data_IF_092323777279
#
_entry.id   IF_092323777279
#
_cell.length_a   1.000
_cell.length_b   1.000
_cell.length_c   1.000
_cell.angle_alpha   90.00
_cell.angle_beta   90.00
_cell.angle_gamma   90.00
#
_symmetry.space_group_name_H-M   'P 1'
#
loop_
_entity.id
_entity.type
_entity.pdbx_description
1 polymer ?
#
# COMPACT_ATOMS: atom_id res chain seq x y z
N UNK A 1 -21.26 47.44 -57.31
CA UNK A 1 -20.68 47.51 -55.96
C UNK A 1 -20.78 46.65 -54.70
N UNK A 2 -19.89 45.71 -55.39
CA UNK A 2 -20.48 44.17 -54.18
C UNK A 2 -18.49 44.38 -53.59
N UNK A 3 -18.58 44.57 -52.13
CA UNK A 3 -17.62 44.17 -51.57
C UNK A 3 -17.16 42.68 -51.22
N UNK A 4 -15.97 42.24 -51.28
CA UNK A 4 -16.08 41.09 -50.74
C UNK A 4 -16.16 40.72 -49.17
N UNK A 5 -16.98 39.70 -49.05
CA UNK A 5 -17.10 38.78 -47.43
C UNK A 5 -15.81 38.54 -47.27
N UNK A 6 -15.18 39.31 -46.21
CA UNK A 6 -13.92 38.74 -46.06
C UNK A 6 -14.31 37.61 -45.08
N UNK A 7 -12.61 36.43 -45.39
CA UNK A 7 -13.04 35.43 -44.92
C UNK A 7 -12.52 35.22 -43.08
N UNK A 8 -13.51 34.56 -42.41
CA UNK A 8 -13.61 34.53 -41.08
C UNK A 8 -12.11 33.86 -40.53
N UNK A 9 -11.84 34.30 -40.02
CA UNK A 9 -10.75 32.70 -39.34
C UNK A 9 -11.35 33.20 -37.65
N UNK A 10 -11.12 32.10 -37.30
CA UNK A 10 -11.42 31.51 -35.94
C UNK A 10 -10.54 32.45 -35.39
N UNK A 11 -11.65 33.33 -33.87
CA UNK A 11 -10.31 34.01 -32.78
C UNK A 11 -9.47 33.23 -32.05
N UNK A 12 -8.49 33.91 -32.37
CA UNK A 12 -6.68 33.47 -31.79
C UNK A 12 -7.13 33.42 -30.43
N UNK A 13 -8.12 34.47 -29.62
CA UNK A 13 -7.47 34.27 -28.41
C UNK A 13 -9.89 33.63 -27.10
N UNK A 14 -9.70 33.03 -26.34
CA UNK A 14 -10.73 32.62 -25.69
C UNK A 14 -11.71 33.71 -25.13
N UNK A 15 -12.95 33.57 -25.73
CA UNK A 15 -13.69 34.41 -25.43
C UNK A 15 -13.98 35.11 -23.94
N UNK A 16 -14.59 36.30 -23.80
CA UNK A 16 -14.67 36.67 -22.20
C UNK A 16 -15.83 35.11 -21.09
N UNK A 17 -16.60 34.88 -22.03
CA UNK A 17 -17.13 33.85 -21.49
C UNK A 17 -16.61 32.37 -21.19
N UNK A 18 -15.84 32.69 -22.37
CA UNK A 18 -14.68 30.83 -21.85
C UNK A 18 -13.70 31.45 -20.89
N UNK A 19 -13.55 32.74 -20.90
CA UNK A 19 -12.46 32.79 -19.73
C UNK A 19 -13.33 32.84 -18.02
N UNK A 20 -14.66 32.84 -18.39
CA UNK A 20 -14.88 33.13 -17.18
C UNK A 20 -15.66 31.19 -16.86
N UNK A 21 -16.11 30.53 -17.45
CA UNK A 21 -16.26 29.53 -17.53
C UNK A 21 -14.82 28.73 -17.01
N UNK A 22 -13.78 28.63 -17.42
CA UNK A 22 -12.17 28.09 -17.15
C UNK A 22 -12.31 28.27 -15.74
N UNK A 23 -12.43 29.63 -15.42
CA UNK A 23 -12.26 30.42 -13.74
C UNK A 23 -13.32 29.47 -12.70
N UNK A 24 -14.69 29.28 -13.56
CA UNK A 24 -15.45 29.03 -12.45
C UNK A 24 -14.80 27.34 -11.95
N UNK A 25 -14.95 26.60 -13.58
CA UNK A 25 -14.62 25.32 -13.50
C UNK A 25 -12.58 25.06 -12.62
N UNK A 26 -12.31 25.91 -12.94
CA UNK A 26 -11.01 25.62 -12.03
C UNK A 26 -10.99 26.15 -10.46
N UNK A 27 -12.45 26.77 -10.10
CA UNK A 27 -12.78 27.30 -8.77
C UNK A 27 -13.45 26.09 -8.02
N UNK A 28 -14.04 25.25 -9.04
CA UNK A 28 -14.65 24.09 -8.67
C UNK A 28 -13.71 22.48 -7.93
N UNK A 29 -12.97 22.96 -9.49
CA UNK A 29 -11.94 21.45 -8.86
C UNK A 29 -10.83 21.76 -7.71
N UNK A 30 -10.48 23.41 -7.38
CA UNK A 30 -9.38 23.08 -7.08
C UNK A 30 -9.51 22.44 -5.37
N UNK A 31 -10.18 22.28 -5.26
CA UNK A 31 -10.47 21.58 -3.36
C UNK A 31 -10.18 20.22 -3.83
N UNK A 32 -10.88 19.56 -4.91
CA UNK A 32 -10.44 17.83 -5.05
C UNK A 32 -9.28 17.97 -5.81
N UNK A 33 -8.29 18.59 -6.61
CA UNK A 33 -7.27 18.34 -7.06
C UNK A 33 -6.09 18.81 -6.03
N UNK A 34 -6.53 19.87 -5.04
CA UNK A 34 -5.80 20.27 -4.12
C UNK A 34 -5.55 18.79 -2.95
N UNK A 35 -6.53 18.25 -2.57
CA UNK A 35 -6.79 17.37 -1.37
C UNK A 35 -6.62 15.76 -2.07
N UNK A 36 -6.58 15.90 -3.17
CA UNK A 36 -5.99 14.62 -4.11
C UNK A 36 -4.62 14.33 -4.15
N UNK A 37 -4.48 15.68 -4.49
CA UNK A 37 -2.36 16.46 -4.95
C UNK A 37 -2.09 16.27 -2.77
N UNK A 38 -2.40 16.52 -2.31
CA UNK A 38 -1.81 16.32 -0.50
C UNK A 38 -1.68 14.87 -0.37
N UNK A 39 -3.06 14.31 -0.45
CA UNK A 39 -2.79 12.91 -0.21
C UNK A 39 -1.89 11.88 -1.30
N UNK A 40 -1.69 12.86 -1.90
CA UNK A 40 -1.15 11.48 -2.98
C UNK A 40 0.42 11.96 -3.03
N UNK A 41 0.86 13.01 -3.24
CA UNK A 41 1.87 13.81 -3.34
C UNK A 41 2.87 13.56 -2.59
N UNK A 42 2.27 13.87 -1.38
CA UNK A 42 3.23 14.19 0.16
C UNK A 42 3.36 12.92 0.34
N UNK A 43 3.09 11.71 0.60
CA UNK A 43 3.57 10.25 0.33
C UNK A 43 4.39 9.86 -0.33
N UNK A 44 3.74 10.09 -1.76
CA UNK A 44 4.87 9.64 -2.86
C UNK A 44 6.34 10.53 -2.45
N UNK A 45 6.78 12.04 -2.52
CA UNK A 45 7.54 12.47 -2.64
C UNK A 45 8.69 12.10 -0.93
N UNK A 46 7.86 11.40 0.30
CA UNK A 46 8.36 10.23 1.44
C UNK A 46 9.07 9.60 0.87
N UNK A 47 8.61 8.30 -0.31
CA UNK A 47 8.94 7.58 -0.47
C UNK A 47 9.93 7.70 -1.15
N UNK A 48 9.95 8.41 -2.22
CA UNK A 48 10.97 8.88 -2.83
C UNK A 48 12.38 9.32 -1.95
N UNK A 49 12.10 10.37 -0.76
CA UNK A 49 13.18 10.73 0.01
C UNK A 49 13.78 9.66 0.62
N UNK A 50 12.79 9.01 1.35
CA UNK A 50 13.19 7.80 2.23
C UNK A 50 14.32 6.41 1.17
N UNK A 51 14.18 6.48 -0.04
CA UNK A 51 14.33 5.27 -1.23
C UNK A 51 16.11 6.12 -1.15
N UNK A 52 16.71 6.82 -1.20
CA UNK A 52 17.69 7.40 -1.55
C UNK A 52 18.29 7.26 0.00
N UNK A 53 18.10 6.93 1.16
CA UNK A 53 18.13 7.20 2.77
C UNK A 53 18.90 5.59 3.54
N UNK A 54 20.01 5.41 4.15
CA UNK A 54 19.47 4.06 4.87
C UNK A 54 18.78 4.10 5.78
N UNK A 55 17.32 4.24 5.76
CA UNK A 55 16.05 4.30 7.37
C UNK A 55 16.12 2.82 7.20
N UNK A 56 16.55 2.91 8.72
CA UNK A 56 15.44 1.48 9.43
C UNK A 56 14.36 1.70 10.22
N UNK A 57 13.93 0.50 10.33
CA UNK A 57 12.37 0.58 10.99
C UNK A 57 12.59 2.07 12.54
N UNK A 58 14.26 1.45 12.97
CA UNK A 58 14.14 2.22 14.47
C UNK A 58 14.37 3.76 14.72
N UNK A 59 14.64 4.31 13.10
CA UNK A 59 14.84 5.85 12.91
C UNK A 59 13.90 6.42 12.89
N UNK A 60 12.88 5.45 12.77
CA UNK A 60 11.39 6.56 12.52
C UNK A 60 10.59 7.31 13.59
N UNK A 61 11.65 6.95 14.99
CA UNK A 61 11.57 7.32 16.08
C UNK A 61 12.08 8.93 16.11
N UNK A 62 11.91 10.35 16.19
CA UNK A 62 13.05 10.91 17.08
C UNK A 62 13.42 10.90 17.84
N UNK A 63 15.00 11.60 17.75
CA UNK A 63 16.08 11.21 18.53
C UNK A 63 15.68 12.20 19.62
N UNK A 64 14.78 11.84 20.96
CA UNK A 64 14.32 12.73 21.95
C UNK A 64 14.96 12.12 23.32
N UNK A 65 15.01 12.92 24.39
CA UNK A 65 15.31 11.86 25.95
C UNK A 65 13.73 11.85 26.26
N UNK A 66 13.39 10.34 26.64
CA UNK A 66 12.12 9.88 27.42
C UNK A 66 12.22 10.19 28.82
N UNK A 67 11.25 11.23 29.15
CA UNK A 67 11.76 11.55 30.43
C UNK A 67 9.93 10.19 31.05
N UNK A 68 10.21 9.70 31.77
CA UNK A 68 9.08 9.18 32.79
C UNK A 68 9.39 9.93 34.41
N UNK A 69 8.44 10.42 34.52
CA UNK A 69 8.12 10.71 35.85
C UNK A 69 7.09 9.28 37.10
N UNK A 70 7.24 9.51 38.02
CA UNK A 70 6.37 8.67 39.05
C UNK A 70 6.77 8.82 40.53
N UNK A 71 6.02 8.54 41.49
CA UNK A 71 6.32 8.89 42.95
C UNK A 71 6.44 7.51 43.28
N UNK A 72 7.21 7.44 44.31
CA UNK A 72 7.61 6.12 45.00
C UNK A 72 7.89 6.83 46.74
N UNK A 73 7.50 5.95 46.73
CA UNK A 73 7.66 5.85 48.62
C UNK A 73 8.57 4.88 49.31
N UNK A 74 9.98 5.12 49.49
CA UNK A 74 10.82 3.89 50.41
C UNK A 74 11.27 4.70 51.63
N UNK A 75 10.39 3.68 52.17
CA UNK A 75 10.52 3.94 53.96
C UNK A 75 9.48 5.17 53.98
N UNK A 76 10.18 5.77 55.38
CA UNK A 76 9.12 7.24 55.71
C UNK A 76 9.28 8.30 54.69
N UNK A 77 9.81 8.43 53.91
CA UNK A 77 9.99 9.28 52.64
C UNK A 77 10.02 9.37 51.38
N UNK A 78 8.91 10.42 50.92
CA UNK A 78 8.16 10.31 50.07
C UNK A 78 8.70 10.65 48.98
N UNK A 79 9.50 10.27 47.79
CA UNK A 79 10.61 10.25 46.23
C UNK A 79 10.20 10.39 45.80
N UNK A 80 10.22 11.78 44.37
CA UNK A 80 10.30 11.42 42.83
C UNK A 80 11.50 11.26 42.30
N UNK A 81 10.83 10.01 41.46
CA UNK A 81 11.52 9.52 40.64
C UNK A 81 11.74 9.97 39.07
N UNK A 82 12.42 10.39 38.75
CA UNK A 82 12.55 10.77 37.23
C UNK A 82 13.34 10.00 36.33
N UNK A 83 12.94 8.59 35.36
CA UNK A 83 13.20 8.22 34.79
C UNK A 83 13.49 8.45 33.19
N UNK A 84 15.33 9.64 32.94
CA UNK A 84 15.53 9.76 32.10
C UNK A 84 16.22 8.67 31.03
N UNK A 85 15.78 8.79 30.49
CA UNK A 85 16.51 7.72 29.27
C UNK A 85 16.88 8.27 27.79
N UNK A 86 18.10 8.32 27.07
CA UNK A 86 18.12 8.05 25.22
C UNK A 86 16.93 6.97 24.86
N UNK A 87 16.28 7.11 24.02
CA UNK A 87 15.26 6.58 23.05
C UNK A 87 16.47 5.35 22.12
N UNK A 88 17.00 6.33 21.89
CA UNK A 88 18.23 5.98 20.27
C UNK A 88 19.10 4.60 21.25
N UNK A 89 19.87 3.85 20.52
CA UNK A 89 20.70 3.10 20.84
C UNK A 89 22.11 3.35 20.75
N UNK A 90 22.07 4.25 19.37
CA UNK A 90 23.23 4.57 18.45
C UNK A 90 23.52 6.25 18.42
N UNK A 91 22.15 7.20 18.43
CA UNK A 91 22.82 8.07 18.37
C UNK A 91 22.74 9.29 19.37
N UNK A 92 24.02 10.19 19.90
CA UNK A 92 23.60 11.29 20.62
C UNK A 92 22.71 11.88 20.91
N UNK A 93 22.14 12.58 21.89
CA UNK A 93 21.16 13.92 22.18
C UNK A 93 22.22 15.26 22.62
N UNK A 94 22.46 16.19 21.75
CA UNK A 94 23.06 17.12 22.50
C UNK A 94 21.68 17.83 23.07
N UNK A 95 22.42 18.73 23.97
CA UNK A 95 21.84 19.62 25.06
C UNK A 95 20.37 19.07 25.58
N UNK A 96 20.56 17.60 25.81
CA UNK A 96 19.63 16.91 26.48
C UNK A 96 19.14 17.68 27.88
N UNK A 97 17.92 17.84 28.27
CA UNK A 97 17.40 18.21 29.50
C UNK A 97 15.81 18.23 29.38
N UNK A 98 15.27 18.36 30.63
CA UNK A 98 13.94 18.66 30.89
C UNK A 98 13.61 19.71 31.59
N UNK A 99 12.31 20.46 31.87
CA UNK A 99 11.47 21.49 32.42
C UNK A 99 10.14 20.68 32.79
N UNK A 100 10.48 20.39 34.52
CA UNK A 100 9.01 20.25 35.06
C UNK A 100 8.29 21.16 36.01
N UNK A 101 7.27 21.17 35.71
CA UNK A 101 6.43 22.58 37.00
C UNK A 101 5.78 21.58 38.21
N UNK A 102 6.28 21.98 39.44
CA UNK A 102 6.36 20.82 40.74
C UNK A 102 5.09 22.01 41.22
N UNK A 103 4.00 21.16 41.40
CA UNK A 103 2.69 21.21 42.24
C UNK A 103 3.13 21.86 43.37
N UNK A 104 2.25 22.66 43.80
CA UNK A 104 2.59 23.63 44.80
C UNK A 104 2.56 23.03 46.33
N UNK A 105 1.41 21.66 46.34
CA UNK A 105 1.78 20.50 47.45
C UNK A 105 2.85 19.93 47.70
N UNK A 106 3.97 19.83 46.61
CA UNK A 106 4.60 19.11 47.23
C UNK A 106 6.13 19.97 47.35
N UNK A 107 6.90 20.05 48.41
CA UNK A 107 8.02 21.09 48.31
C UNK A 107 9.98 19.92 48.40
N UNK A 108 10.43 20.26 47.80
CA UNK A 108 11.75 19.42 47.40
C UNK A 108 12.59 19.62 48.52
N UNK A 109 13.08 18.76 48.75
CA UNK A 109 14.01 19.06 49.98
C UNK A 109 15.47 19.14 49.72
N UNK A 110 15.74 18.33 48.94
CA UNK A 110 17.43 18.29 48.18
C UNK A 110 17.33 18.58 46.29
N UNK A 111 18.25 19.36 45.86
CA UNK A 111 17.91 19.33 44.27
C UNK A 111 18.82 18.59 44.02
N UNK A 112 19.01 17.38 43.03
CA UNK A 112 20.78 16.89 42.49
C UNK A 112 21.44 17.81 41.89
N UNK A 113 22.78 17.57 41.75
CA UNK A 113 23.82 18.63 41.12
C UNK A 113 23.36 18.96 39.38
N UNK A 114 22.60 18.10 38.85
CA UNK A 114 22.41 18.31 37.62
C UNK A 114 21.19 19.04 36.90
N UNK A 115 20.51 19.60 38.46
CA UNK A 115 18.91 20.44 38.38
C UNK A 115 19.29 21.37 38.71
N UNK A 116 18.17 22.12 38.69
CA UNK A 116 18.18 23.55 38.90
C UNK A 116 16.69 24.23 39.44
N UNK A 117 16.41 24.57 40.64
CA UNK A 117 14.98 24.67 41.36
C UNK A 117 14.73 26.50 41.18
N UNK A 118 13.70 26.71 40.55
CA UNK A 118 13.75 28.66 39.94
C UNK A 118 12.06 28.63 40.87
N UNK A 119 12.01 28.79 41.71
CA UNK A 119 10.35 28.46 42.37
C UNK A 119 9.90 27.42 42.34
N UNK A 120 8.79 27.36 41.30
CA UNK A 120 8.39 25.68 41.26
C UNK A 120 8.42 24.89 39.89
N UNK A 121 9.62 25.90 39.27
CA UNK A 121 10.03 25.24 38.12
C UNK A 121 11.67 24.41 38.23
N UNK A 122 11.44 23.30 37.59
CA UNK A 122 12.49 22.74 37.90
C UNK A 122 13.16 21.88 37.18
N UNK A 123 14.61 22.27 36.19
CA UNK A 123 14.99 21.93 35.46
C UNK A 123 16.36 21.34 35.21
N UNK A 124 16.77 20.31 34.62
CA UNK A 124 17.32 19.31 34.86
C UNK A 124 18.22 19.34 33.36
N UNK A 125 19.43 19.89 33.68
CA UNK A 125 20.15 19.71 32.17
C UNK A 125 21.41 18.41 32.32
N UNK A 126 21.36 17.77 31.22
CA UNK A 126 22.62 16.23 31.13
C UNK A 126 23.44 16.58 30.18
N UNK A 127 23.70 17.59 29.06
CA UNK A 127 24.54 18.28 28.58
C UNK A 127 24.03 16.95 27.18
N UNK A 128 25.17 16.16 27.20
CA UNK A 128 25.21 15.01 25.83
C UNK A 128 25.01 13.75 26.75
N UNK A 129 23.75 13.13 25.73
CA UNK A 129 23.17 11.88 25.97
C UNK A 129 23.63 11.26 24.94
N UNK A 130 24.63 10.08 25.19
CA UNK A 130 24.95 8.72 24.45
C UNK A 130 23.91 7.80 23.93
N UNK A 131 23.94 7.23 22.91
CA UNK A 131 22.96 6.18 22.96
C UNK A 131 23.27 5.11 23.92
N UNK A 132 21.64 4.64 24.02
CA UNK A 132 21.64 4.10 25.09
C UNK A 132 21.35 4.45 26.98
N UNK A 133 21.76 5.70 26.87
CA UNK A 133 22.13 6.73 28.18
C UNK A 133 20.40 5.97 29.03
N UNK A 134 20.44 5.29 30.26
CA UNK A 134 19.52 5.62 31.38
C UNK A 134 19.93 6.25 32.43
N UNK A 135 19.78 6.80 32.95
CA UNK A 135 19.54 7.65 34.50
C UNK A 135 18.15 7.43 35.18
N UNK A 136 18.36 7.71 36.59
CA UNK A 136 16.97 7.75 37.60
C UNK A 136 17.74 8.31 38.55
N UNK A 137 16.84 9.93 38.09
CA UNK A 137 16.90 11.11 39.59
C UNK A 137 15.87 10.21 40.19
N UNK A 138 16.83 10.64 41.91
CA UNK A 138 15.82 10.43 43.09
C UNK A 138 15.55 11.56 43.87
N UNK A 139 14.24 12.72 43.65
CA UNK A 139 14.53 13.50 44.55
C UNK A 139 13.05 13.74 45.59
N UNK A 140 14.13 13.70 47.22
CA UNK A 140 13.12 13.34 48.56
C UNK A 140 12.51 14.68 48.36
N UNK A 141 11.16 14.44 49.04
CA UNK A 141 10.46 15.41 48.56
C UNK A 141 9.23 15.35 49.93
N UNK A 142 8.54 17.11 49.99
CA UNK A 142 8.04 16.81 51.43
C UNK A 142 6.05 16.76 50.67
N UNK A 143 5.43 16.24 50.97
CA UNK A 143 4.19 16.35 50.56
C UNK A 143 2.94 16.16 51.89
N UNK A 144 2.16 16.75 51.50
CA UNK A 144 1.09 17.58 52.47
C UNK A 144 -0.30 16.59 52.35
N UNK A 145 -0.30 15.17 51.77
CA UNK A 145 -1.34 14.40 51.37
C UNK A 145 -1.31 13.12 51.11
N UNK A 146 -2.25 12.44 50.83
CA UNK A 146 -2.54 11.47 50.93
C UNK A 146 -1.80 10.71 49.62
N UNK A 147 -1.61 9.12 49.61
CA UNK A 147 -0.54 8.87 48.31
C UNK A 147 -1.29 8.43 46.90
N UNK A 148 -2.46 8.41 47.07
CA UNK A 148 -3.30 8.23 45.81
C UNK A 148 -3.68 9.56 45.48
N UNK A 149 -3.39 10.69 45.89
CA UNK A 149 -3.67 11.99 45.44
C UNK A 149 -2.35 12.44 45.18
N UNK A 150 -0.63 12.22 45.82
CA UNK A 150 0.27 12.05 45.11
C UNK A 150 0.24 11.58 44.07
N UNK A 151 0.31 10.42 43.69
CA UNK A 151 0.30 9.96 42.14
C UNK A 151 -0.74 10.55 40.83
N UNK A 152 -1.72 10.57 41.38
CA UNK A 152 -3.06 11.51 40.26
C UNK A 152 -2.48 13.06 39.98
N UNK A 153 -1.97 13.77 41.06
CA UNK A 153 -1.11 14.98 40.70
C UNK A 153 0.13 15.04 39.60
N UNK A 154 1.15 13.93 39.86
CA UNK A 154 2.37 14.04 39.28
C UNK A 154 1.89 13.39 37.61
N UNK A 155 0.65 12.35 37.77
CA UNK A 155 0.36 12.40 36.29
C UNK A 155 0.04 13.75 35.26
N UNK A 156 -0.13 14.36 36.10
CA UNK A 156 -0.85 15.93 35.99
C UNK A 156 0.13 16.58 34.87
N UNK A 157 0.99 17.07 35.50
CA UNK A 157 2.51 18.25 34.98
C UNK A 157 3.65 16.57 33.99
N UNK A 158 3.31 17.11 32.66
CA UNK A 158 4.53 16.33 32.07
C UNK A 158 5.41 16.90 31.86
N UNK A 159 6.29 16.36 31.85
CA UNK A 159 7.88 17.67 31.96
C UNK A 159 8.28 17.77 30.51
N UNK A 160 8.53 19.10 30.09
CA UNK A 160 8.83 19.89 28.68
C UNK A 160 9.92 19.02 28.62
N UNK A 161 10.05 18.56 27.49
CA UNK A 161 11.36 18.01 27.11
C UNK A 161 12.23 18.62 26.33
N UNK A 162 13.47 18.36 26.25
CA UNK A 162 14.50 19.66 25.54
C UNK A 162 15.74 18.77 24.94
N UNK A 163 16.26 18.70 23.70
CA UNK A 163 17.22 17.76 23.00
C UNK A 163 17.36 18.33 21.70
N UNK A 164 18.69 17.90 21.30
CA UNK A 164 18.55 17.74 19.81
C UNK A 164 19.44 16.41 19.03
N UNK A 165 18.79 15.41 18.54
CA UNK A 165 19.51 14.46 17.87
C UNK A 165 19.81 14.40 16.17
N UNK A 166 20.64 13.84 15.60
CA UNK A 166 20.54 14.01 14.40
C UNK A 166 19.29 12.82 13.96
N UNK A 167 18.75 13.33 12.97
CA UNK A 167 17.81 12.41 12.65
C UNK A 167 18.27 11.86 10.98
N UNK A 168 18.18 11.13 10.68
CA UNK A 168 18.41 10.41 9.50
C UNK A 168 17.04 10.97 8.63
N UNK A 169 16.24 10.82 9.09
CA UNK A 169 15.05 11.60 7.96
C UNK A 169 15.07 12.89 7.50
N UNK A 170 16.06 13.94 8.45
CA UNK A 170 15.74 15.03 8.39
C UNK A 170 17.28 15.22 7.92
N UNK A 171 18.29 14.82 7.80
CA UNK A 171 19.46 14.66 7.03
C UNK A 171 19.90 15.19 5.96
N UNK A 172 20.97 15.63 5.65
CA UNK A 172 21.39 15.90 3.60
C UNK A 172 21.80 14.56 3.45
N UNK A 173 22.15 13.78 3.98
CA UNK A 173 22.97 12.52 3.51
C UNK A 173 21.73 11.96 2.71
N UNK A 174 22.67 11.27 1.72
CA UNK A 174 22.01 10.65 0.28
C UNK A 174 22.83 9.41 -0.25
N UNK A 175 22.59 8.32 -0.32
CA UNK A 175 22.91 7.37 -0.83
C UNK A 175 22.70 6.82 -1.75
N UNK A 176 22.91 5.64 -2.69
CA UNK A 176 22.42 4.62 -3.85
C UNK A 176 22.28 3.03 -3.36
N UNK A 177 23.01 3.20 -2.05
CA UNK A 177 23.30 1.80 -1.93
C UNK A 177 21.62 0.73 -1.78
N UNK A 178 20.83 1.22 -1.04
CA UNK A 178 19.24 0.65 -1.61
C UNK A 178 19.17 0.46 -2.85
N UNK A 179 19.15 0.95 -4.01
CA UNK A 179 19.47 0.91 -5.11
C UNK A 179 20.16 -0.88 -5.35
N UNK A 180 21.32 0.01 -5.35
CA UNK A 180 22.30 -1.21 -5.30
C UNK A 180 22.16 -2.78 -5.08
N UNK A 181 22.25 -2.43 -4.00
CA UNK A 181 21.70 -3.88 -3.20
C UNK A 181 20.22 -4.25 -3.59
N UNK A 182 19.12 -4.03 -4.50
CA UNK A 182 18.36 -4.55 -4.92
C UNK A 182 18.82 -5.53 -6.40
N UNK A 183 19.28 -4.40 -7.08
CA UNK A 183 19.31 -4.53 -8.35
C UNK A 183 20.62 -5.77 -8.46
N UNK A 184 21.66 -5.60 -7.51
CA UNK A 184 23.08 -6.83 -7.69
C UNK A 184 22.64 -7.76 -6.74
N UNK A 185 21.43 -7.91 -6.28
CA UNK A 185 20.78 -9.05 -5.53
C UNK A 185 20.38 -10.38 -6.51
N UNK A 186 21.23 -11.47 -6.21
CA UNK A 186 20.63 -12.33 -7.19
C UNK A 186 19.22 -13.03 -7.25
N UNK A 187 18.43 -12.74 -6.32
CA UNK A 187 16.86 -12.63 -6.76
C UNK A 187 16.34 -12.02 -7.35
N UNK A 188 16.96 -10.52 -7.75
CA UNK A 188 16.55 -9.60 -8.82
C UNK A 188 15.04 -9.92 -9.75
N UNK A 189 16.10 -10.77 -10.68
CA UNK A 189 15.55 -10.91 -11.69
C UNK A 189 14.24 -12.09 -11.55
N UNK A 190 14.48 -12.73 -10.42
CA UNK A 190 13.53 -13.87 -9.89
C UNK A 190 12.03 -13.53 -9.80
N UNK A 191 11.93 -12.07 -8.91
CA UNK A 191 11.16 -11.51 -8.13
C UNK A 191 10.52 -10.93 -9.27
N UNK A 192 11.11 -10.43 -10.01
CA UNK A 192 10.72 -9.08 -11.45
C UNK A 192 10.08 -10.44 -12.41
N UNK A 193 10.56 -11.20 -12.67
CA UNK A 193 9.79 -12.43 -13.33
C UNK A 193 8.74 -12.79 -12.95
N UNK A 194 8.29 -13.46 -11.58
CA UNK A 194 7.51 -13.76 -10.76
C UNK A 194 6.52 -12.71 -10.78
N UNK A 195 6.94 -11.41 -10.50
CA UNK A 195 5.58 -10.06 -10.65
C UNK A 195 4.91 -10.12 -11.92
N UNK A 196 6.12 -10.25 -12.90
CA UNK A 196 5.34 -9.75 -14.11
C UNK A 196 4.74 -11.67 -14.79
N UNK A 197 4.73 -12.47 -14.85
CA UNK A 197 4.62 -13.99 -14.96
C UNK A 197 2.70 -13.42 -14.11
N UNK A 198 2.50 -13.21 -13.18
CA UNK A 198 1.41 -13.10 -11.99
C UNK A 198 0.67 -12.39 -12.60
N UNK A 199 1.34 -10.82 -13.00
CA UNK A 199 0.25 -10.01 -13.50
C UNK A 199 -0.19 -10.33 -14.96
N UNK A 200 0.84 -10.33 -15.60
CA UNK A 200 0.55 -10.72 -17.00
C UNK A 200 -0.77 -11.92 -17.62
N UNK A 201 -0.04 -12.79 -16.78
CA UNK A 201 -0.67 -14.63 -17.03
C UNK A 201 -2.52 -14.06 -16.19
N UNK A 202 -1.80 -13.93 -14.94
CA UNK A 202 -3.18 -13.36 -14.03
C UNK A 202 -4.49 -12.24 -14.48
N UNK A 203 -3.94 -11.42 -15.21
CA UNK A 203 -4.81 -10.37 -16.25
C UNK A 203 -5.44 -11.05 -16.97
N UNK A 204 -4.75 -11.76 -18.20
CA UNK A 204 -4.74 -11.96 -19.44
C UNK A 204 -5.95 -13.25 -18.79
N UNK A 205 -5.91 -14.09 -18.14
CA UNK A 205 -6.58 -15.41 -17.75
C UNK A 205 -8.01 -14.74 -17.06
N UNK A 206 -7.70 -14.09 -16.55
CA UNK A 206 -9.38 -13.74 -15.85
C UNK A 206 -9.87 -12.72 -17.00
N UNK A 207 -9.37 -11.76 -17.99
CA UNK A 207 -9.98 -11.36 -19.01
C UNK A 207 -10.70 -12.69 -19.64
N UNK A 208 -9.82 -13.59 -20.06
CA UNK A 208 -10.49 -14.36 -20.73
C UNK A 208 -12.02 -15.28 -20.30
N UNK A 209 -11.55 -15.58 -18.95
CA UNK A 209 -12.63 -16.58 -18.03
C UNK A 209 -13.93 -15.67 -18.39
N UNK A 210 -13.46 -14.78 -17.57
CA UNK A 210 -14.56 -12.94 -17.61
C UNK A 210 -15.25 -13.43 -19.26
N UNK A 211 -14.71 -12.89 -19.97
CA UNK A 211 -15.07 -13.21 -21.19
C UNK A 211 -16.14 -14.67 -21.84
N UNK A 212 -15.66 -15.33 -21.35
CA UNK A 212 -16.00 -16.75 -21.66
C UNK A 212 -17.16 -16.82 -20.76
N UNK A 213 -17.30 -16.66 -19.27
CA UNK A 213 -18.68 -16.26 -18.52
C UNK A 213 -19.87 -15.37 -19.05
N UNK A 214 -19.02 -14.09 -20.11
CA UNK A 214 -19.84 -13.23 -20.24
C UNK A 214 -20.33 -13.47 -21.64
N UNK A 215 -20.22 -14.27 -22.32
CA UNK A 215 -20.88 -14.98 -23.51
C UNK A 215 -21.78 -16.02 -22.94
N UNK A 216 -21.69 -17.15 -22.02
CA UNK A 216 -22.75 -17.75 -21.42
C UNK A 216 -23.58 -16.99 -20.93
N UNK A 217 -23.51 -16.27 -20.21
CA UNK A 217 -24.83 -15.26 -19.68
C UNK A 217 -25.38 -14.27 -19.78
N UNK A 218 -24.71 -14.04 -21.23
CA UNK A 218 -25.36 -12.80 -22.55
C UNK A 218 -26.63 -13.13 -22.83
N UNK A 219 -27.06 -14.77 -22.88
CA UNK A 219 -28.37 -15.52 -23.80
C UNK A 219 -29.07 -15.43 -22.18
N UNK A 220 -30.51 -15.11 -22.48
CA UNK A 220 -31.69 -15.41 -21.59
C UNK A 220 -32.01 -16.81 -21.23
N UNK A 221 -31.68 -17.47 -19.98
CA UNK A 221 -32.27 -18.45 -19.99
C UNK A 221 -32.58 -18.92 -17.99
N UNK A 222 -33.54 -19.45 -18.29
CA UNK A 222 -34.28 -19.77 -16.49
C UNK A 222 -32.70 -19.98 -15.67
N UNK A 223 -32.65 -19.77 -14.67
CA UNK A 223 -31.48 -19.81 -13.33
C UNK A 223 -30.44 -18.55 -13.96
N UNK A 224 -30.48 -18.15 -14.87
CA UNK A 224 -29.72 -16.75 -15.12
C UNK A 224 -29.25 -16.13 -14.07
N UNK A 225 -30.15 -16.12 -13.32
CA UNK A 225 -29.68 -14.92 -11.93
C UNK A 225 -29.02 -15.66 -10.91
N UNK A 226 -28.95 -17.18 -10.84
CA UNK A 226 -28.71 -18.15 -9.77
C UNK A 226 -27.31 -17.55 -10.12
N UNK A 227 -26.89 -18.13 -11.40
CA UNK A 227 -25.49 -18.51 -12.13
C UNK A 227 -25.02 -17.41 -11.99
N UNK A 228 -25.69 -16.16 -12.57
CA UNK A 228 -24.88 -14.78 -12.00
C UNK A 228 -24.07 -14.16 -10.54
N UNK A 229 -24.94 -14.89 -9.66
CA UNK A 229 -24.87 -14.79 -8.37
C UNK A 229 -23.47 -15.70 -8.15
N UNK A 230 -23.51 -16.96 -8.87
CA UNK A 230 -22.42 -18.21 -7.95
C UNK A 230 -21.40 -17.65 -8.78
N UNK A 231 -21.16 -16.62 -10.21
CA UNK A 231 -19.73 -15.89 -10.55
C UNK A 231 -19.46 -15.05 -10.01
N UNK A 232 -20.25 -14.55 -8.80
CA UNK A 232 -19.61 -13.15 -8.31
C UNK A 232 -19.00 -13.81 -6.66
N UNK A 233 -19.31 -14.94 -6.61
CA UNK A 233 -18.95 -15.43 -5.10
C UNK A 233 -17.19 -15.61 -5.13
N UNK A 234 -16.37 -15.78 -5.80
CA UNK A 234 -15.31 -15.11 -5.77
C UNK A 234 -14.96 -14.38 -5.50
N UNK A 235 -14.91 -13.38 -6.00
CA UNK A 235 -14.98 -11.59 -5.64
C UNK A 235 -15.48 -11.20 -4.10
N UNK A 236 -16.48 -11.44 -4.33
CA UNK A 236 -17.17 -10.84 -3.19
C UNK A 236 -16.93 -11.62 -1.31
N UNK A 237 -16.12 -12.88 -1.84
CA UNK A 237 -15.47 -13.51 -0.46
C UNK A 237 -14.51 -12.87 -0.30
N UNK A 238 -14.63 -12.92 1.30
CA UNK A 238 -12.93 -12.70 2.14
C UNK A 238 -12.17 -13.16 1.66
N UNK A 239 -10.85 -12.13 1.69
CA UNK A 239 -9.38 -12.83 1.00
C UNK A 239 -9.22 -13.95 1.69
N UNK A 240 -8.80 -12.97 3.19
CA UNK A 240 -8.28 -14.43 3.97
C UNK A 240 -8.97 -15.65 3.71
N UNK A 241 -10.42 -15.85 4.11
CA UNK A 241 -11.38 -17.01 3.94
C UNK A 241 -10.72 -17.73 3.56
N UNK A 242 -10.90 -17.25 1.39
CA UNK A 242 -10.75 -17.64 0.85
C UNK A 242 -8.79 -18.75 0.37
N UNK A 243 -8.33 -17.46 0.81
CA UNK A 243 -6.78 -18.41 0.63
C UNK A 243 -6.44 -19.04 0.96
N UNK A 244 -7.03 -19.16 2.78
CA UNK A 244 -6.83 -20.25 4.02
C UNK A 244 -7.49 -21.49 3.32
N UNK A 245 -9.01 -21.50 2.55
CA UNK A 245 -9.70 -22.38 2.38
C UNK A 245 -8.61 -23.36 1.04
N UNK A 246 -8.17 -22.77 0.20
CA UNK A 246 -7.56 -23.15 -0.68
C UNK A 246 -5.94 -23.88 -0.68
N UNK A 247 -5.77 -23.03 0.62
CA UNK A 247 -4.16 -23.54 0.85
C UNK A 247 -4.64 -24.80 1.99
N UNK A 248 -5.79 -25.48 2.50
CA UNK A 248 -6.22 -26.25 3.10
C UNK A 248 -6.68 -27.16 2.08
N UNK A 249 -7.61 -27.05 1.14
CA UNK A 249 -7.69 -27.99 0.40
C UNK A 249 -6.67 -28.07 -0.77
N UNK A 250 -5.77 -28.09 -1.39
CA UNK A 250 -4.92 -28.17 -1.93
C UNK A 250 -3.44 -28.65 -1.44
N UNK A 251 -3.80 -28.50 0.17
CA UNK A 251 -2.58 -29.45 0.78
C UNK A 251 -2.11 -30.69 0.78
N UNK A 252 -0.86 -31.14 0.36
CA UNK A 252 -0.03 -32.07 -0.24
C UNK A 252 -0.95 -33.50 0.73
N UNK A 253 -0.88 -33.44 2.40
CA UNK A 253 -1.08 -34.05 3.05
C UNK A 253 -2.44 -34.28 3.19
N UNK A 254 -2.99 -33.55 3.15
CA UNK A 254 -4.54 -33.06 4.25
C UNK A 254 -5.30 -32.91 3.27
N UNK A 255 -5.30 -32.19 2.38
CA UNK A 255 -5.92 -31.96 1.20
C UNK A 255 -7.12 -32.57 0.19
N UNK A 256 -8.21 -32.17 -0.02
CA UNK A 256 -9.23 -33.39 -0.59
C UNK A 256 -8.92 -33.37 -2.00
N UNK A 257 -8.29 -32.30 -2.85
CA UNK A 257 -7.61 -32.34 -4.01
C UNK A 257 -6.66 -33.16 -3.83
N UNK A 258 -5.77 -33.39 -3.50
CA UNK A 258 -4.87 -34.73 -3.32
C UNK A 258 -5.26 -36.08 -3.21
N UNK A 259 -6.32 -36.10 -2.35
CA UNK A 259 -6.67 -37.63 -1.92
C UNK A 259 -7.32 -37.99 -3.66
N UNK A 260 -8.77 -36.72 -3.81
CA UNK A 260 -9.03 -37.33 -5.56
C UNK A 260 -7.69 -37.30 -6.11
N UNK A 261 -7.38 -36.79 -6.95
CA UNK A 261 -6.03 -36.92 -7.52
C UNK A 261 -5.58 -38.72 -7.65
N UNK A 262 -5.05 -38.90 -6.46
CA UNK A 262 -4.51 -39.82 -6.58
C UNK A 262 -5.40 -40.78 -6.17
N UNK A 263 -6.17 -41.22 -5.58
CA UNK A 263 -7.37 -42.04 -6.03
C UNK A 263 -8.23 -42.37 -7.17
N UNK A 264 -8.10 -41.20 -8.38
CA UNK A 264 -8.32 -41.21 -9.81
C UNK A 264 -7.39 -41.90 -10.23
N UNK A 265 -6.18 -41.87 -9.63
CA UNK A 265 -4.59 -42.30 -10.53
C UNK A 265 -4.43 -41.18 -11.49
N UNK A 266 -4.55 -40.35 -11.20
CA UNK A 266 -4.29 -38.87 -12.04
C UNK A 266 -2.74 -38.71 -11.75
N UNK A 267 -2.42 -38.84 -10.71
CA UNK A 267 -0.83 -38.63 -9.74
C UNK A 267 -0.36 -39.92 -9.04
N UNK A 268 0.98 -40.10 -9.13
CA UNK A 268 1.57 -40.71 -8.70
C UNK A 268 1.92 -40.52 -7.10
N UNK A 269 1.39 -39.79 -6.83
CA UNK A 269 1.50 -39.05 -5.33
C UNK A 269 1.31 -38.26 -5.01
N UNK A 270 1.33 -37.47 -3.98
CA UNK A 270 0.56 -35.83 -3.50
C UNK A 270 1.66 -34.85 -4.40
N UNK A 271 0.81 -34.04 -4.93
CA UNK A 271 1.33 -32.76 -5.21
C UNK A 271 1.84 -31.66 -4.44
N UNK A 272 2.84 -31.25 -4.11
CA UNK A 272 2.77 -29.57 -3.47
C UNK A 272 2.50 -28.47 -4.09
N UNK A 273 1.43 -28.02 -4.38
CA UNK A 273 0.81 -27.22 -5.08
C UNK A 273 1.10 -25.52 -4.45
N UNK A 274 1.79 -25.41 -3.18
CA UNK A 274 2.23 -24.48 -3.31
C UNK A 274 3.54 -24.51 -2.07
N UNK A 275 4.41 -25.08 -2.44
CA UNK A 275 5.58 -25.36 -1.50
C UNK A 275 6.72 -25.69 -2.85
N UNK A 276 6.50 -25.92 -4.27
CA UNK A 276 7.55 -26.11 -5.15
C UNK A 276 7.25 -25.43 -6.41
N UNK A 277 8.49 -25.14 -7.27
CA UNK A 277 8.83 -24.28 -8.50
C UNK A 277 8.49 -25.30 -9.72
N UNK A 278 8.04 -24.72 -10.64
CA UNK A 278 7.04 -23.78 -10.69
C UNK A 278 5.29 -24.12 -10.29
N UNK A 279 4.82 -25.18 -10.04
CA UNK A 279 3.74 -25.13 -9.25
C UNK A 279 3.17 -24.29 -8.47
N UNK A 280 4.06 -23.86 -7.68
CA UNK A 280 3.38 -22.31 -7.00
C UNK A 280 2.99 -21.05 -7.17
N UNK A 281 4.15 -20.71 -8.23
CA UNK A 281 3.49 -19.54 -9.02
C UNK A 281 2.59 -19.56 -10.44
N UNK A 282 2.46 -20.70 -10.18
CA UNK A 282 0.96 -21.10 -11.60
C UNK A 282 -0.12 -20.94 -10.75
N UNK A 283 -0.23 -21.67 -9.48
CA UNK A 283 -1.53 -21.96 -8.30
C UNK A 283 -1.76 -20.88 -8.14
N UNK A 284 -0.77 -19.86 -7.51
CA UNK A 284 -1.20 -18.44 -7.19
C UNK A 284 -2.04 -17.53 -8.46
N UNK A 285 -1.28 -17.63 -9.34
CA UNK A 285 -2.08 -17.44 -10.77
C UNK A 285 -3.47 -17.61 -11.12
N UNK A 286 -3.61 -18.94 -10.74
CA UNK A 286 -5.02 -20.05 -11.32
C UNK A 286 -6.38 -19.22 -9.93
N UNK A 287 -5.28 -19.15 -8.90
CA UNK A 287 -6.10 -18.69 -7.42
C UNK A 287 -6.43 -16.78 -8.15
N UNK A 288 -5.31 -16.31 -8.60
CA UNK A 288 -5.98 -14.65 -9.20
C UNK A 288 -6.73 -14.76 -9.84
N UNK A 289 -7.09 -15.64 -11.25
CA UNK A 289 -7.74 -15.33 -12.34
C UNK A 289 -8.96 -16.54 -11.64
N UNK A 290 -9.55 -17.04 -10.65
CA UNK A 290 -10.64 -17.06 -10.46
C UNK A 290 -11.23 -16.24 -9.42
N UNK A 291 -10.34 -15.52 -8.94
CA UNK A 291 -10.68 -14.79 -7.70
C UNK A 291 -11.46 -13.73 -8.65
N UNK A 292 -10.47 -13.03 -9.57
CA UNK A 292 -10.96 -11.68 -9.92
C UNK A 292 -11.33 -11.94 -11.71
N UNK A 293 -11.94 -12.89 -12.64
CA UNK A 293 -12.56 -12.55 -13.20
C UNK A 293 -14.19 -12.40 -13.12
N UNK A 294 -14.81 -12.64 -12.05
CA UNK A 294 -16.11 -12.09 -12.07
C UNK A 294 -16.27 -10.37 -11.96
N UNK A 295 -15.33 -9.71 -12.33
CA UNK A 295 -15.48 -8.22 -12.25
C UNK A 295 -15.03 -8.09 -13.97
N UNK A 296 -14.28 -8.82 -14.58
CA UNK A 296 -13.99 -8.38 -15.95
C UNK A 296 -15.12 -9.32 -16.24
N UNK A 297 -16.33 -10.48 -16.28
CA UNK A 297 -17.16 -11.24 -16.92
C UNK A 297 -18.25 -10.14 -16.69
N UNK A 298 -18.55 -8.83 -15.29
CA UNK A 298 -20.04 -8.23 -15.11
C UNK A 298 -19.35 -6.72 -16.44
N UNK A 299 -18.31 -6.27 -16.48
CA UNK A 299 -18.05 -5.24 -17.07
C UNK A 299 -17.87 -5.87 -18.59
N UNK A 300 -17.47 -6.81 -18.73
CA UNK A 300 -17.85 -7.29 -20.51
C UNK A 300 -19.32 -7.34 -20.68
N UNK A 301 -19.90 -8.06 -20.46
CA UNK A 301 -21.00 -8.65 -19.82
C UNK A 301 -21.87 -7.27 -20.27
N UNK A 302 -21.65 -6.21 -19.71
CA UNK A 302 -22.68 -5.16 -19.23
C UNK A 302 -22.18 -4.37 -20.90
N UNK A 303 -21.05 -4.05 -21.21
CA UNK A 303 -20.91 -3.81 -22.36
C UNK A 303 -21.61 -4.92 -24.00
N UNK A 304 -21.11 -5.81 -23.67
CA UNK A 304 -22.41 -6.51 -24.47
C UNK A 304 -23.36 -6.70 -24.54
N UNK A 305 -24.32 -5.99 -23.51
CA UNK A 305 -26.05 -5.86 -23.92
C UNK A 305 -25.98 -4.17 -24.35
N UNK A 306 -25.04 -3.47 -24.36
CA UNK A 306 -24.89 -2.40 -24.66
C UNK A 306 -24.78 -1.88 -26.24
N UNK A 307 -24.76 -3.64 -26.81
CA UNK A 307 -24.47 -3.55 -28.46
C UNK A 307 -25.63 -3.77 -28.90
N UNK A 308 -25.80 -2.74 -30.31
CA UNK A 308 -27.39 -2.70 -31.16
C UNK A 308 -27.24 -4.18 -31.24
N UNK A 309 -28.87 -5.25 -31.45
CA UNK A 309 -29.33 -5.87 -31.72
C UNK A 309 -29.27 -5.90 -33.01
N UNK A 310 -29.72 -5.09 -33.89
CA UNK A 310 -30.23 -4.41 -35.62
C UNK A 310 -28.68 -5.23 -36.25
N UNK A 311 -27.11 -4.72 -35.75
CA UNK A 311 -26.42 -4.99 -36.01
C UNK A 311 -26.20 -6.85 -36.27
N UNK A 312 -26.68 -7.60 -35.50
CA UNK A 312 -26.62 -9.00 -35.31
C UNK A 312 -27.66 -9.80 -36.22
N UNK A 313 -28.75 -8.93 -36.14
CA UNK A 313 -29.91 -9.20 -37.24
C UNK A 313 -29.41 -9.15 -38.62
N UNK A 314 -29.27 -8.37 -39.26
CA UNK A 314 -28.09 -7.99 -40.66
C UNK A 314 -27.22 -9.38 -40.95
N UNK A 315 -26.21 -9.16 -39.51
CA UNK A 315 -25.22 -10.82 -39.91
C UNK A 315 -26.21 -12.06 -40.04
N UNK A 316 -27.65 -12.27 -39.64
CA UNK A 316 -28.15 -13.43 -39.65
C UNK A 316 -28.64 -13.32 -40.96
N UNK A 317 -29.16 -12.45 -41.74
CA UNK A 317 -29.63 -11.97 -43.05
C UNK A 317 -28.53 -12.54 -43.95
N UNK A 318 -27.29 -12.30 -43.38
CA UNK A 318 -26.00 -12.06 -44.87
C UNK A 318 -26.02 -13.77 -44.10
N UNK A 319 -26.34 -14.82 -43.55
CA UNK A 319 -25.85 -16.11 -43.24
C UNK A 319 -24.47 -16.09 -42.72
N UNK A 320 -24.04 -15.38 -41.72
CA UNK A 320 -22.62 -15.09 -41.02
C UNK A 320 -23.18 -16.17 -39.94
N UNK A 321 -21.77 -17.45 -39.95
CA UNK A 321 -22.18 -18.08 -38.51
C UNK A 321 -21.87 -17.39 -37.01
N UNK A 322 -21.77 -18.00 -35.99
CA UNK A 322 -21.88 -17.57 -34.66
C UNK A 322 -19.94 -17.15 -34.46
N UNK A 323 -19.22 -17.69 -35.08
CA UNK A 323 -17.83 -17.75 -35.28
C UNK A 323 -17.77 -16.17 -35.67
N UNK A 324 -18.24 -16.01 -37.07
CA UNK A 324 -17.75 -15.07 -37.65
C UNK A 324 -18.35 -13.98 -36.88
N UNK A 325 -19.76 -14.00 -36.21
CA UNK A 325 -20.13 -12.79 -35.26
C UNK A 325 -19.68 -12.57 -34.71
N UNK A 326 -18.99 -13.63 -33.79
CA UNK A 326 -18.34 -13.31 -32.30
C UNK A 326 -16.70 -12.39 -32.98
N UNK A 327 -16.19 -13.18 -34.12
CA UNK A 327 -14.70 -11.46 -34.66
C UNK A 327 -14.85 -11.00 -35.01
N UNK A 328 -16.17 -10.75 -36.24
CA UNK A 328 -16.22 -9.72 -36.97
C UNK A 328 -17.20 -8.63 -36.21
N UNK A 329 -18.20 -9.06 -35.27
CA UNK A 329 -18.53 -8.10 -34.35
C UNK A 329 -18.82 -7.48 -33.54
N UNK A 330 -18.73 -9.35 -32.54
CA UNK A 330 -18.71 -8.55 -31.05
C UNK A 330 -17.17 -8.13 -29.98
N UNK A 331 -15.90 -8.82 -30.84
CA UNK A 331 -14.55 -8.48 -30.58
C UNK A 331 -14.39 -7.05 -31.05
N UNK A 332 -14.34 -6.78 -32.29
CA UNK A 332 -13.91 -5.33 -31.91
C UNK A 332 -14.84 -4.62 -30.78
N UNK A 333 -16.04 -4.53 -31.15
CA UNK A 333 -16.84 -3.77 -29.97
C UNK A 333 -16.27 -3.85 -28.38
N UNK A 334 -15.41 -4.71 -28.29
CA UNK A 334 -15.20 -5.17 -26.63
C UNK A 334 -14.32 -4.96 -26.83
N UNK A 335 -12.97 -4.51 -27.74
CA UNK A 335 -11.84 -4.38 -27.57
C UNK A 335 -11.35 -3.04 -27.09
N UNK A 336 -12.33 -1.89 -26.74
CA UNK A 336 -11.86 -0.46 -25.75
C UNK A 336 -12.10 -1.17 -24.95
N UNK A 337 -13.29 -1.80 -24.14
CA UNK A 337 -13.65 -2.36 -22.75
C UNK A 337 -12.54 -3.66 -22.53
N UNK A 338 -12.25 -4.37 -23.37
CA UNK A 338 -11.12 -4.99 -22.75
C UNK A 338 -9.37 -4.71 -22.70
N UNK A 339 -9.41 -3.26 -23.05
CA UNK A 339 -7.98 -2.30 -22.74
C UNK A 339 -8.18 -1.70 -21.92
N UNK A 340 -9.25 -1.21 -21.41
CA UNK A 340 -9.30 -0.50 -20.22
C UNK A 340 -9.55 -1.35 -19.25
N UNK A 341 -10.29 -2.75 -19.21
CA UNK A 341 -10.07 -3.59 -18.09
C UNK A 341 -8.36 -4.19 -18.41
N UNK A 342 -7.93 -4.80 -19.13
CA UNK A 342 -6.46 -5.13 -18.88
C UNK A 342 -5.41 -3.76 -19.02
N UNK A 343 -5.88 -2.78 -19.16
CA UNK A 343 -4.96 -1.96 -18.31
C UNK A 343 -5.13 -1.62 -16.82
N UNK A 344 -6.42 -1.11 -16.25
CA UNK A 344 -6.80 -0.96 -15.11
C UNK A 344 -6.00 -3.01 -14.15
N UNK A 345 -7.14 -4.05 -14.51
CA UNK A 345 -6.56 -5.09 -13.94
C UNK A 345 -4.55 -5.26 -14.02
N UNK A 346 -3.99 -4.68 -14.83
CA UNK A 346 -2.26 -4.80 -14.81
C UNK A 346 -2.10 -4.18 -14.07
N UNK A 347 -2.25 -2.64 -13.77
CA UNK A 347 -2.32 -1.78 -12.18
C UNK A 347 -2.03 -2.45 -11.34
N UNK A 348 -3.75 -2.73 -10.93
CA UNK A 348 -4.12 -3.36 -9.75
C UNK A 348 -3.33 -4.96 -9.44
N UNK A 349 -3.45 -6.07 -10.29
CA UNK A 349 -2.71 -6.89 -10.10
C UNK A 349 -0.93 -7.05 -9.97
N UNK A 350 -0.20 -5.69 -10.57
CA UNK A 350 0.86 -5.96 -10.03
C UNK A 350 1.15 -5.50 -8.41
N UNK A 351 0.46 -4.32 -8.36
CA UNK A 351 0.31 -4.43 -6.69
C UNK A 351 -0.50 -5.18 -5.90
N UNK A 352 -0.97 -6.38 -6.42
CA UNK A 352 -1.23 -6.89 -5.21
C UNK A 352 0.19 -7.81 -4.83
N UNK A 353 -0.46 -8.09 -3.29
CA UNK A 353 0.19 -8.29 -1.87
C UNK A 353 -0.28 -9.54 -1.17
N UNK A 354 -1.59 -9.17 -0.84
CA UNK A 354 -2.22 -10.19 -0.35
C UNK A 354 -2.55 -11.83 -0.82
N UNK A 355 -2.55 -11.53 -1.82
CA UNK A 355 -3.12 -13.35 -2.58
C UNK A 355 -2.25 -14.06 -2.34
N UNK A 356 -0.78 -13.76 -3.02
CA UNK A 356 0.70 -14.06 -2.53
C UNK A 356 1.06 -14.44 -1.45
N UNK A 357 1.07 -13.17 -0.42
CA UNK A 357 1.43 -13.32 0.44
C UNK A 357 0.96 -14.56 1.84
N UNK A 358 -0.89 -14.05 1.56
CA UNK A 358 -1.75 -15.42 2.44
C UNK A 358 -1.36 -16.73 1.42
N UNK A 359 -1.25 -17.12 0.21
CA UNK A 359 -0.67 -18.43 -0.25
C UNK A 359 0.34 -18.94 -0.06
N UNK A 360 1.34 -18.02 -0.33
CA UNK A 360 2.57 -19.09 -0.20
C UNK A 360 3.87 -17.87 0.80
N UNK A 361 3.38 -16.72 1.25
CA UNK A 361 4.57 -16.04 1.65
C UNK A 361 5.58 -15.53 1.14
N UNK A 362 5.50 -15.95 -0.60
CA UNK A 362 6.69 -15.48 -1.39
C UNK A 362 7.31 -16.63 -1.26
N UNK A 363 7.12 -17.72 -0.56
CA UNK A 363 7.94 -19.16 -1.43
C UNK A 363 8.26 -19.54 -2.15
N UNK A 364 8.88 -20.77 -2.39
CA UNK A 364 8.55 -21.13 -4.10
C UNK A 364 8.75 -20.69 -5.47
N UNK A 365 9.51 -19.36 -4.88
CA UNK A 365 9.78 -18.58 -6.32
C UNK A 365 8.21 -17.71 -6.74
N UNK A 366 7.48 -17.35 -5.53
CA UNK A 366 6.17 -16.62 -5.73
C UNK A 366 6.74 -15.31 -5.30
N UNK A 367 7.61 -15.11 -4.37
CA UNK A 367 7.74 -13.66 -4.13
C UNK A 367 7.94 -12.56 -5.31
N UNK A 368 6.99 -11.57 -5.24
CA UNK A 368 6.85 -10.17 -6.04
C UNK A 368 7.55 -9.14 -5.60
N UNK A 369 7.47 -8.23 -6.37
CA UNK A 369 8.34 -6.58 -6.04
C UNK A 369 7.26 -6.37 -4.60
N UNK A 370 5.84 -6.48 -4.79
CA UNK A 370 5.41 -6.18 -3.61
C UNK A 370 5.12 -6.88 -2.50
N UNK A 371 5.79 -8.48 -2.65
CA UNK A 371 6.03 -8.21 -1.48
C UNK A 371 7.21 -8.67 -0.88
N UNK A 372 8.32 -8.29 -1.91
CA UNK A 372 9.46 -7.58 -1.46
C UNK A 372 9.72 -6.67 -0.65
N UNK A 373 8.55 -5.45 -1.07
CA UNK A 373 8.69 -4.33 -0.26
C UNK A 373 7.90 -4.71 0.86
N UNK A 374 7.22 -5.24 1.58
CA UNK A 374 6.63 -5.64 2.79
C UNK A 374 8.15 -6.28 3.61
N UNK A 375 8.54 -7.30 2.65
CA UNK A 375 9.68 -8.01 3.42
C UNK A 375 10.74 -6.99 3.85
N UNK A 376 11.55 -6.35 3.00
CA UNK A 376 12.25 -5.36 3.10
C UNK A 376 12.05 -4.34 4.39
N UNK A 377 10.86 -3.56 4.11
CA UNK A 377 10.43 -2.06 4.92
C UNK A 377 10.14 -3.32 7.07
N UNK A 378 9.65 -4.12 6.85
CA UNK A 378 9.15 -4.83 8.08
C UNK A 378 9.65 -6.25 8.76
N UNK A 379 9.88 -7.45 7.56
CA UNK A 379 10.16 -8.46 8.24
C UNK A 379 12.22 -8.39 8.60
N UNK A 380 12.67 -7.41 7.65
CA UNK A 380 14.31 -7.12 7.77
C UNK A 380 14.68 -6.01 8.14
N UNK A 381 13.30 -4.98 8.33
CA UNK A 381 13.33 -3.10 9.23
C UNK A 381 14.36 -2.14 8.49
N UNK A 382 14.05 -2.74 6.99
CA UNK A 382 15.09 -1.62 6.53
C UNK A 382 13.83 -0.78 5.24
N UNK A 383 13.34 -0.10 5.83
CA UNK A 383 12.43 1.23 5.63
C UNK A 383 13.10 1.53 4.15
N UNK A 384 14.47 2.21 3.78
CA UNK A 384 14.82 2.30 2.69
C UNK A 384 15.19 1.55 1.45
N UNK A 385 15.89 0.63 1.73
CA UNK A 385 15.23 -0.45 1.22
C UNK A 385 13.72 -0.92 0.40
N UNK A 386 12.77 -0.75 1.27
CA UNK A 386 11.48 -1.30 1.29
C UNK A 386 10.89 0.28 0.16
N UNK A 387 11.21 1.31 0.25
CA UNK A 387 10.89 2.85 -0.10
C UNK A 387 11.59 2.27 -1.91
N UNK A 388 12.38 2.31 -1.65
CA UNK A 388 13.12 1.79 -3.13
C UNK A 388 12.46 0.66 -4.19
N UNK A 389 12.39 -0.35 -3.50
CA UNK A 389 11.65 -1.19 -4.25
C UNK A 389 10.33 -0.34 -4.89
N UNK A 390 9.58 0.27 -4.11
CA UNK A 390 8.65 0.52 -4.12
C UNK A 390 8.64 1.81 -5.47
N UNK A 391 9.96 2.24 -5.37
CA UNK A 391 10.26 3.44 -6.32
C UNK A 391 10.47 2.61 -7.36
N UNK A 392 10.58 1.26 -8.00
CA UNK A 392 11.46 0.26 -8.76
C UNK A 392 9.86 -0.03 -9.44
N UNK A 393 8.69 -0.06 -8.56
CA UNK A 393 7.36 -0.66 -8.77
C UNK A 393 6.81 0.36 -9.77
N UNK A 394 6.93 1.53 -8.70
CA UNK A 394 6.17 2.77 -10.10
C UNK A 394 7.05 3.52 -11.22
N UNK A 395 8.22 3.41 -11.38
CA UNK A 395 9.26 3.30 -12.66
C UNK A 395 8.55 2.05 -13.50
N UNK A 396 8.29 1.10 -13.34
CA UNK A 396 7.90 -0.04 -14.20
C UNK A 396 6.61 -0.01 -14.52
N UNK A 397 5.42 0.63 -13.43
CA UNK A 397 4.31 0.77 -13.67
C UNK A 397 3.90 2.55 -14.38
N UNK A 398 4.86 3.18 -14.59
CA UNK A 398 4.78 4.58 -15.04
C UNK A 398 5.57 4.10 -16.82
N UNK A 399 6.37 3.15 -16.98
CA UNK A 399 6.39 2.88 -18.14
C UNK A 399 6.04 2.00 -18.84
N UNK A 400 4.99 1.17 -18.14
CA UNK A 400 3.95 0.42 -18.57
C UNK A 400 2.76 1.15 -19.00
N UNK A 401 2.23 2.30 -18.42
CA UNK A 401 1.20 3.17 -18.45
C UNK A 401 2.15 4.25 -19.78
N UNK A 402 2.50 4.40 -20.08
CA UNK A 402 3.38 5.39 -20.87
C UNK A 402 3.63 4.56 -22.17
N UNK A 403 3.79 3.33 -22.26
CA UNK A 403 3.88 2.67 -23.44
C UNK A 403 1.84 2.14 -23.73
N UNK A 404 1.59 1.63 -23.17
CA UNK A 404 -0.05 1.72 -23.34
C UNK A 404 -0.71 2.57 -23.70
N UNK A 405 -0.28 3.96 -23.08
CA UNK A 405 -1.01 4.54 -23.95
C UNK A 405 -0.53 5.12 -25.17
N UNK A 406 0.64 4.99 -25.39
CA UNK A 406 1.28 5.24 -26.57
C UNK A 406 0.84 4.68 -28.12
N UNK A 407 0.69 3.35 -27.23
CA UNK A 407 0.94 2.46 -28.19
C UNK A 407 -1.29 1.91 -28.82
N UNK A 408 -1.45 1.79 -27.89
CA UNK A 408 -2.76 1.54 -27.72
C UNK A 408 -4.08 2.50 -27.58
N UNK A 409 -3.47 3.71 -27.53
CA UNK A 409 -4.84 5.17 -27.53
C UNK A 409 -4.79 5.38 -29.27
N UNK A 410 -4.87 4.65 -30.34
CA UNK A 410 -5.39 5.10 -31.19
C UNK A 410 -6.45 4.73 -31.41
N UNK A 411 -7.67 3.52 -31.21
CA UNK A 411 -9.00 3.51 -31.39
C UNK A 411 -10.02 4.71 -30.83
N UNK A 412 -10.26 5.98 -32.15
CA UNK A 412 -11.11 6.71 -31.15
C UNK A 412 -12.44 6.21 -31.04
N UNK A 413 -13.34 6.75 -30.44
CA UNK A 413 -14.79 6.68 -30.14
C UNK A 413 -15.60 6.20 -28.57
N UNK A 414 -15.24 6.75 -27.99
CA UNK A 414 -16.94 7.48 -27.72
C UNK A 414 -17.39 8.98 -28.99
#
# INVERSE_FOLDING_TARGET
MTQPIGEAHPPKTRGALARREARLAWGLLFPTLAIVSLVILLPLLAIFWISVKPVGLADLRAVEPVVKESFRTRGDTPQLEYRVRNSSQDKTIDAAGFVDEIPASIRILEVPDTCTLDGSSLKCDFGSMEGGFSERLRIPIEFDGDKDTAESVTEGSLPLISGRGDNVLTNNEFTADNFKRIFDSSEFLSVLWATMFYTVVGTIGALVVGLFAALLLNKSFRGQGVLRGLYLFPYVSPIIAVAFTWVTLFDPFSGSVNALLTQMNVTEGPVNFFGERPQALIMVTVFEIWRYFPLSFLFILARMQAIDSDMYEAADMDGASPFQKFWFLSMPQLLGILSVLFLLRFIWTFNKFDDIFLLTGGNAGTRTLTVNVYEQAFAISNIGAGAAVAVVIFAVLLTFSFLFFRYLSKEEGL
#
